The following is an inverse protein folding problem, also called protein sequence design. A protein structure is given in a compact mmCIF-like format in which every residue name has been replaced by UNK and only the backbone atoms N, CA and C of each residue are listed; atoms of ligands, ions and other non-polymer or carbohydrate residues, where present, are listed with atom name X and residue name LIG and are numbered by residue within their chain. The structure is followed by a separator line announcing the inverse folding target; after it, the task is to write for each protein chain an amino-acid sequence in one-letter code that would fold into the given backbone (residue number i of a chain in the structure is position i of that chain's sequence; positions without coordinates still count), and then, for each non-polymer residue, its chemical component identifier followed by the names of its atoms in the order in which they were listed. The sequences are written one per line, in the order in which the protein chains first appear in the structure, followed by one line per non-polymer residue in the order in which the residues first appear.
data_IF_103092644313
#
_entry.id   IF_103092644313
#
_cell.length_a   1.000
_cell.length_b   1.000
_cell.length_c   1.000
_cell.angle_alpha   90.00
_cell.angle_beta   90.00
_cell.angle_gamma   90.00
#
_symmetry.space_group_name_H-M   'P 1'
#
loop_
_entity.id
_entity.type
_entity.pdbx_description
1 polymer ?
#
# COMPACT_ATOMS: atom_id res chain seq x y z
N UNK A 1 -3.74 16.05 15.40
CA UNK A 1 -4.83 14.95 15.52
C UNK A 1 -4.35 14.71 14.55
N UNK A 2 -3.51 14.95 13.12
CA UNK A 2 -2.55 14.34 12.42
C UNK A 2 -1.73 13.44 12.53
N UNK A 3 -1.08 14.15 13.45
CA UNK A 3 0.44 13.56 13.59
C UNK A 3 -0.10 12.00 14.80
N UNK A 4 -1.26 11.65 15.11
CA UNK A 4 -1.53 11.09 15.98
C UNK A 4 -2.11 9.78 15.23
N UNK A 5 -3.02 10.11 14.09
CA UNK A 5 -2.94 9.30 12.94
C UNK A 5 -1.35 8.53 12.50
N UNK A 6 -0.84 9.61 12.25
CA UNK A 6 0.53 9.04 11.46
C UNK A 6 1.14 8.11 12.22
N UNK A 7 0.92 8.18 13.22
CA UNK A 7 1.83 7.65 14.65
C UNK A 7 1.55 6.36 14.91
N UNK A 8 -0.10 6.42 15.04
CA UNK A 8 -0.73 4.94 14.83
C UNK A 8 -0.39 4.10 13.58
N UNK A 9 -0.65 4.91 12.52
CA UNK A 9 -0.24 3.99 11.40
C UNK A 9 1.51 3.24 11.39
N UNK A 10 2.29 4.36 11.82
CA UNK A 10 3.82 4.01 11.31
C UNK A 10 3.62 3.13 12.45
N UNK A 11 3.05 2.78 13.82
CA UNK A 11 3.81 1.77 14.88
C UNK A 11 3.25 0.43 14.51
N UNK A 12 1.73 0.27 13.88
CA UNK A 12 1.12 -0.89 13.47
C UNK A 12 2.10 -1.39 12.01
N UNK A 13 2.60 -1.01 11.21
CA UNK A 13 3.82 -0.63 10.17
C UNK A 13 4.96 -1.58 10.87
N UNK A 14 5.53 -0.65 11.57
CA UNK A 14 6.45 -1.07 12.68
C UNK A 14 6.38 -2.84 13.38
N UNK A 15 4.93 -3.03 13.45
CA UNK A 15 4.69 -3.93 14.09
C UNK A 15 4.86 -5.30 13.29
N UNK A 16 4.16 -4.63 12.12
CA UNK A 16 3.98 -6.09 11.09
C UNK A 16 5.49 -6.38 10.72
N UNK A 17 5.85 -5.34 10.44
CA UNK A 17 7.71 -5.39 10.32
C UNK A 17 8.21 -6.10 11.13
N UNK A 18 8.40 -6.15 12.15
CA UNK A 18 9.14 -6.96 13.03
C UNK A 18 8.59 -8.32 13.24
N UNK A 19 6.53 -8.56 13.33
CA UNK A 19 6.53 -9.83 13.27
C UNK A 19 7.02 -10.54 11.98
N UNK A 20 7.06 -10.18 10.81
CA UNK A 20 7.48 -10.27 9.32
C UNK A 20 8.74 -10.26 9.05
N UNK A 21 9.63 -10.31 9.79
CA UNK A 21 10.81 -9.30 9.76
C UNK A 21 11.54 -8.62 8.65
N UNK A 22 10.39 -8.10 8.16
CA UNK A 22 10.71 -7.32 7.09
C UNK A 22 10.94 -6.01 7.40
N UNK A 23 11.35 -5.11 6.55
CA UNK A 23 11.95 -3.47 7.03
C UNK A 23 10.83 -2.49 6.92
N UNK A 24 10.51 -1.58 7.55
CA UNK A 24 8.89 -0.85 7.66
C UNK A 24 8.77 0.31 5.93
N UNK A 25 10.40 0.24 5.59
CA UNK A 25 9.60 0.33 3.72
C UNK A 25 9.32 -0.71 3.12
N UNK A 26 9.48 -2.07 2.96
CA UNK A 26 9.09 -3.12 2.80
C UNK A 26 7.54 -3.44 2.80
N UNK A 27 7.17 -3.17 4.39
CA UNK A 27 5.88 -3.39 4.79
C UNK A 27 5.09 -2.21 3.66
N UNK A 28 5.35 -0.88 4.13
CA UNK A 28 4.70 0.14 3.22
C UNK A 28 4.49 -0.52 2.24
N UNK A 29 5.25 -0.43 1.63
CA UNK A 29 5.14 -1.23 0.04
C UNK A 29 4.54 -2.11 -0.42
N UNK A 30 4.11 -2.82 0.82
CA UNK A 30 3.44 -4.30 0.46
C UNK A 30 1.69 -3.91 0.74
N UNK A 31 1.58 -3.29 1.83
CA UNK A 31 0.42 -2.77 2.21
C UNK A 31 -0.38 -1.73 1.58
N UNK A 32 0.54 -0.70 0.97
CA UNK A 32 -0.02 0.22 0.22
C UNK A 32 0.17 0.35 -1.46
N UNK A 33 0.85 -1.13 -1.71
CA UNK A 33 0.95 -1.05 -3.65
C UNK A 33 0.37 -2.50 -3.83
N UNK A 34 0.07 -3.32 -2.85
CA UNK A 34 0.32 -4.77 -2.90
C UNK A 34 -1.13 -5.39 -2.56
N UNK A 35 -1.43 -4.99 -1.27
CA UNK A 35 -2.98 -5.27 -0.20
C UNK A 35 -3.90 -4.51 -0.43
N UNK A 36 -3.42 -3.32 -0.69
CA UNK A 36 -4.52 -2.33 -0.37
C UNK A 36 -5.33 -2.42 -2.22
N UNK A 37 -4.83 -2.31 -3.39
CA UNK A 37 -5.68 -2.51 -4.68
C UNK A 37 -5.84 -3.95 -4.68
N UNK A 38 -5.00 -4.94 -4.15
CA UNK A 38 -5.77 -6.57 -4.25
C UNK A 38 -7.28 -6.56 -3.45
N UNK A 39 -7.08 -5.47 -2.69
CA UNK A 39 -8.68 -5.79 -1.94
C UNK A 39 -9.55 -5.14 -3.35
N UNK A 40 -9.57 -4.15 -3.11
CA UNK A 40 -10.21 -3.34 -4.80
C UNK A 40 -10.17 -4.24 -5.95
N UNK A 41 -9.56 -4.86 -6.25
CA UNK A 41 -9.51 -6.05 -7.25
C UNK A 41 -10.35 -6.51 -6.95
N UNK A 42 -10.68 -6.80 -5.54
CA UNK A 42 -11.19 -8.37 -5.05
C UNK A 42 -12.91 -7.85 -4.87
N UNK A 43 -13.15 -6.84 -4.58
CA UNK A 43 -14.43 -5.91 -4.55
C UNK A 43 -14.71 -5.78 -5.74
N UNK A 44 -13.70 -5.10 -6.64
CA UNK A 44 -13.96 -5.36 -8.38
C UNK A 44 -14.88 -6.50 -9.22
N UNK A 45 -13.99 -7.82 -8.73
CA UNK A 45 -14.44 -8.89 -8.98
C UNK A 45 -15.31 -9.20 -8.70
N UNK A 46 -15.91 -9.14 -7.24
CA UNK A 46 -17.24 -9.45 -6.22
C UNK A 46 -18.21 -8.68 -7.24
N UNK A 47 -18.24 -7.46 -7.54
CA UNK A 47 -19.51 -6.37 -8.21
C UNK A 47 -19.50 -6.95 -9.59
N UNK A 48 -18.52 -6.96 -10.62
CA UNK A 48 -18.57 -7.44 -12.38
C UNK A 48 -19.13 -8.95 -12.38
N UNK A 49 -19.31 -9.81 -10.86
CA UNK A 49 -19.41 -11.02 -11.31
C UNK A 49 -18.27 -12.08 -11.92
N UNK A 50 -17.16 -11.53 -12.41
CA UNK A 50 -15.96 -12.17 -12.49
C UNK A 50 -14.76 -12.43 -11.79
N UNK A 51 -14.02 -13.66 -12.31
CA UNK A 51 -12.61 -13.61 -11.51
C UNK A 51 -11.26 -13.53 -12.03
N UNK A 52 -11.35 -12.24 -12.24
CA UNK A 52 -10.12 -11.71 -13.34
C UNK A 52 -8.99 -10.54 -12.63
N UNK A 53 -9.62 -9.99 -12.40
CA UNK A 53 -9.06 -8.62 -11.65
C UNK A 53 -8.26 -9.07 -10.00
N UNK A 54 -8.63 -9.82 -9.64
CA UNK A 54 -8.03 -10.29 -8.40
C UNK A 54 -7.03 -11.37 -8.24
N UNK A 55 -7.44 -12.16 -9.26
CA UNK A 55 -5.80 -13.34 -9.29
C UNK A 55 -5.36 -13.04 -10.72
N UNK A 56 -5.40 -11.85 -11.52
CA UNK A 56 -4.17 -11.60 -12.05
C UNK A 56 -3.33 -10.11 -11.38
N UNK A 57 -3.89 -9.54 -10.14
CA UNK A 57 -3.17 -8.91 -9.76
C UNK A 57 -2.54 -9.44 -8.40
N UNK A 58 -2.59 -10.70 -7.70
CA UNK A 58 -1.86 -11.34 -7.22
C UNK A 58 -0.88 -12.46 -8.09
N UNK A 59 -1.21 -12.46 -9.14
CA UNK A 59 -0.20 -12.82 -9.90
C UNK A 59 1.13 -12.31 -10.64
N UNK A 60 0.30 -10.81 -10.61
CA UNK A 60 1.50 -9.63 -10.77
C UNK A 60 2.37 -9.63 -9.31
N UNK A 61 1.97 -9.68 -8.44
CA UNK A 61 2.76 -8.89 -6.89
C UNK A 61 3.45 -10.33 -6.87
N UNK A 62 2.67 -11.67 -7.17
CA UNK A 62 4.12 -13.03 -6.65
C UNK A 62 5.07 -12.52 -8.06
N UNK A 63 5.04 -12.35 -9.56
CA UNK A 63 5.89 -12.45 -10.44
C UNK A 63 6.71 -11.08 -10.21
N UNK A 64 6.11 -9.83 -9.26
CA UNK A 64 7.60 -8.97 -8.92
C UNK A 64 8.23 -9.36 -7.47
N UNK A 65 7.80 -9.80 -6.81
CA UNK A 65 8.82 -10.74 -5.09
C UNK A 65 9.39 -11.82 -6.00
N UNK A 66 8.99 -12.69 -6.77
CA UNK A 66 9.82 -13.84 -7.83
C UNK A 66 11.18 -12.83 -8.70
N UNK A 67 10.60 -11.93 -9.75
CA UNK A 67 11.98 -11.02 -10.31
C UNK A 67 12.64 -10.44 -9.46
N UNK A 68 12.13 -9.72 -7.84
CA UNK A 68 13.17 -9.00 -7.50
C UNK A 68 13.94 -9.23 -6.28
N UNK A 69 13.32 -10.93 -5.98
CA UNK A 69 14.32 -11.74 -5.04
C UNK A 69 15.23 -11.24 -4.22
N UNK A 70 16.49 -10.97 -5.36
CA UNK A 70 17.72 -11.10 -5.03
C UNK A 70 17.50 -9.52 -4.38
N UNK A 71 17.07 -8.10 -4.68
CA UNK A 71 16.93 -7.05 -4.76
C UNK A 71 15.73 -6.70 -3.76
N UNK A 72 15.12 -7.53 -3.46
CA UNK A 72 13.61 -6.73 -3.13
C UNK A 72 13.65 -5.56 -2.08
N UNK A 73 14.38 -6.20 -0.95
CA UNK A 73 14.79 -4.41 -0.07
C UNK A 73 15.31 -3.04 -0.76
N UNK A 74 16.31 -3.32 -1.51
CA UNK A 74 16.36 -2.13 -2.76
C UNK A 74 15.58 -1.50 -3.01
N UNK A 75 14.59 -2.47 -4.10
CA UNK A 75 13.13 -2.46 -4.77
C UNK A 75 12.16 -1.87 -3.83
N UNK A 76 11.84 -2.14 -2.36
CA UNK A 76 10.93 -1.35 -1.89
C UNK A 76 11.65 -0.10 -1.17
N UNK A 77 13.00 -0.02 -0.93
CA UNK A 77 13.98 1.24 -0.58
C UNK A 77 13.22 2.32 -1.26
N UNK A 78 13.48 2.02 -3.45
CA UNK A 78 13.99 2.86 -3.74
C UNK A 78 12.28 3.75 -4.42
N UNK A 79 11.48 2.49 -3.85
CA UNK A 79 10.08 2.81 -4.63
C UNK A 79 9.44 3.87 -3.54
N UNK A 80 10.19 3.35 -2.14
CA UNK A 80 9.35 4.10 -0.60
C UNK A 80 10.05 5.65 -0.83
N UNK A 81 11.31 5.78 -1.24
CA UNK A 81 11.98 7.40 -1.41
C UNK A 81 10.51 7.92 -2.93
N UNK A 82 10.78 6.91 -3.48
CA UNK A 82 9.81 7.71 -4.79
C UNK A 82 8.01 8.26 -3.76
N UNK A 83 7.71 7.49 -3.97
CA UNK A 83 6.42 7.77 -2.70
C UNK A 83 7.01 9.04 -1.75
N UNK A 84 7.66 9.04 -1.22
CA UNK A 84 8.28 10.47 -0.40
C UNK A 84 8.65 11.53 -0.49
N UNK A 85 9.14 10.94 -2.47
CA UNK A 85 9.30 12.81 -3.19
C UNK A 85 7.95 13.10 -3.71
N UNK A 86 7.60 12.20 -3.93
CA UNK A 86 6.14 12.39 -4.40
C UNK A 86 4.85 13.18 -3.34
N UNK A 87 5.10 12.34 -2.13
CA UNK A 87 4.40 13.41 -0.96
C UNK A 87 5.03 14.52 -0.68
N UNK A 88 6.35 14.67 -0.60
CA UNK A 88 6.61 16.18 -0.44
C UNK A 88 6.47 16.69 -1.05
N UNK A 89 6.55 16.37 -2.47
CA UNK A 89 5.96 17.56 -3.59
C UNK A 89 4.71 18.37 -3.70
N UNK A 90 3.56 18.11 -2.31
CA UNK A 90 3.08 18.38 -1.99
C UNK A 90 3.17 19.85 -1.10
N UNK A 91 3.76 19.41 -0.25
CA UNK A 91 4.31 20.53 0.83
C UNK A 91 4.73 19.90 2.29
N UNK A 92 3.98 19.81 3.31
CA UNK A 92 3.97 19.16 4.64
C UNK A 92 3.72 17.25 4.32
N UNK A 93 5.08 16.80 4.66
CA UNK A 93 4.88 15.40 4.32
C UNK A 93 3.92 15.07 5.44
N UNK A 94 3.58 15.32 6.68
CA UNK A 94 2.90 14.47 7.38
C UNK A 94 1.11 14.77 7.19
N UNK A 95 0.86 15.82 7.21
CA UNK A 95 -0.81 15.80 6.38
C UNK A 95 -0.99 14.79 4.67
N UNK A 96 0.00 15.37 4.06
CA UNK A 96 -0.08 14.39 2.67
C UNK A 96 0.17 13.26 2.62
N UNK A 97 1.03 12.44 4.07
CA UNK A 97 1.04 10.82 3.80
C UNK A 97 -0.37 10.48 4.49
N UNK A 98 -1.09 11.10 5.46
CA UNK A 98 -2.34 11.18 6.27
C UNK A 98 -3.60 10.87 4.99
N UNK A 99 -3.51 12.01 4.03
CA UNK A 99 -4.54 12.30 2.74
C UNK A 99 -4.01 11.07 1.76
N UNK A 100 -3.19 10.92 2.00
CA UNK A 100 -2.54 10.21 0.21
C UNK A 100 -2.77 8.53 0.62
N UNK A 101 -2.13 8.70 1.80
CA UNK A 101 -2.13 6.91 2.23
C UNK A 101 -3.20 6.52 3.43
N UNK A 102 -3.98 6.76 3.96
CA UNK A 102 -5.18 7.29 4.79
C UNK A 102 -6.45 7.14 4.14
N UNK A 103 -6.65 8.87 3.92
CA UNK A 103 -7.90 9.24 3.61
C UNK A 103 -8.85 8.90 1.92
N UNK A 104 -7.59 8.87 1.20
CA UNK A 104 -7.88 8.68 -0.17
C UNK A 104 -7.74 7.23 -0.61
N UNK A 105 -7.19 6.14 0.19
CA UNK A 105 -7.72 4.95 0.07
C UNK A 105 -9.10 4.50 0.79
N UNK A 106 -9.57 5.06 1.83
CA UNK A 106 -10.75 5.39 2.18
C UNK A 106 -11.37 5.87 1.99
N UNK A 107 -11.59 6.63 0.90
CA UNK A 107 -12.33 7.44 -0.12
C UNK A 107 -13.04 6.14 -1.20
N UNK A 108 -11.85 5.82 -2.04
CA UNK A 108 -11.38 4.73 -2.81
C UNK A 108 -12.45 3.03 -2.27
N UNK A 109 -11.85 2.86 -1.16
CA UNK A 109 -12.93 2.10 -0.92
C UNK A 109 -14.18 1.89 -0.63
N UNK A 110 -14.57 3.07 -0.10
CA UNK A 110 -16.06 3.81 -0.16
C UNK A 110 -16.96 3.32 -1.16
N UNK A 111 -16.25 4.12 -2.71
CA UNK A 111 -17.05 4.31 -3.65
C UNK A 111 -17.40 2.91 -4.30
N UNK A 112 -15.87 2.51 -3.89
CA UNK A 112 -15.89 0.71 -4.25
C UNK A 112 -17.18 -0.20 -3.89
N UNK A 113 -17.53 0.09 -2.87
CA UNK A 113 -18.44 -0.83 -1.94
C UNK A 113 -20.19 -0.27 -2.41
N UNK A 114 -19.73 1.09 -2.26
CA UNK A 114 -21.20 2.07 -2.36
C UNK A 114 -21.50 1.83 -3.81
N UNK A 115 -21.04 1.86 -4.83
CA UNK A 115 -21.59 2.08 -6.30
C UNK A 115 -21.40 1.00 -6.92
#
# INVERSE_FOLDING_TARGET
MIDKVFDATVNVLLFLGRTFRLTYNAVNIIVWYMLLPLAWAAILDYKLHQILFAPAWLLLCIAVIILQRKQFNRFCDTLFKLSQVFILSFGNYYLWSVIICLLLPVFITTILLIA
#
